data_IF_067027387040
#
_entry.id   IF_067027387040
#
_cell.length_a   1.000
_cell.length_b   1.000
_cell.length_c   1.000
_cell.angle_alpha   90.00
_cell.angle_beta   90.00
_cell.angle_gamma   90.00
#
_symmetry.space_group_name_H-M   'P 1'
#
loop_
_entity.id
_entity.type
_entity.pdbx_description
1 polymer ?
#
# COMPACT_ATOMS: atom_id res chain seq x y z
N UNK A 1 -11.26 12.65 -5.26
CA UNK A 1 -10.37 11.43 -4.82
C UNK A 1 -10.88 10.98 -3.63
N UNK A 2 -11.70 11.02 -2.88
CA UNK A 2 -12.00 10.35 -1.53
C UNK A 2 -13.05 9.13 -1.74
N UNK A 3 -13.79 8.97 -2.79
CA UNK A 3 -14.53 8.05 -3.57
C UNK A 3 -13.47 7.16 -4.44
N UNK A 4 -12.81 7.41 -4.79
CA UNK A 4 -11.79 6.52 -5.10
C UNK A 4 -11.04 5.38 -4.12
N UNK A 5 -10.34 6.28 -3.11
CA UNK A 5 -9.71 5.74 -1.97
C UNK A 5 -10.72 4.54 -1.76
N UNK A 6 -12.17 5.26 -1.06
CA UNK A 6 -13.27 4.38 -0.50
C UNK A 6 -13.33 2.77 -1.35
N UNK A 7 -13.38 3.31 -2.74
CA UNK A 7 -13.78 1.75 -3.68
C UNK A 7 -12.09 0.72 -3.44
N UNK A 8 -11.14 1.75 -3.76
CA UNK A 8 -10.31 0.94 -3.65
C UNK A 8 -9.85 0.26 -2.32
N UNK A 9 -10.21 0.69 -0.88
CA UNK A 9 -10.46 -0.01 0.07
C UNK A 9 -11.39 -0.89 -0.10
N UNK A 10 -12.33 -0.59 -0.31
CA UNK A 10 -13.81 -1.84 -0.63
C UNK A 10 -13.64 -2.95 -0.78
N UNK A 11 -12.63 -2.90 -2.40
CA UNK A 11 -12.08 -3.84 -3.30
C UNK A 11 -11.36 -4.73 -2.36
N UNK A 12 -10.19 -4.23 -1.63
CA UNK A 12 -9.24 -4.68 -1.20
C UNK A 12 -9.48 -5.07 0.06
N UNK A 13 -10.53 -4.66 1.01
CA UNK A 13 -11.38 -5.42 1.73
C UNK A 13 -11.62 -6.68 1.40
N UNK A 14 -12.76 -6.73 0.20
CA UNK A 14 -13.32 -7.86 -0.17
C UNK A 14 -12.49 -8.97 -0.68
N UNK A 15 -10.96 -8.65 -1.46
CA UNK A 15 -9.80 -9.72 -1.69
C UNK A 15 -9.13 -10.61 -0.66
N UNK A 16 -8.91 -9.51 0.29
CA UNK A 16 -8.54 -9.78 1.79
C UNK A 16 -9.53 -10.78 2.50
N UNK A 17 -10.70 -10.63 2.89
CA UNK A 17 -11.74 -11.74 2.82
C UNK A 17 -11.63 -13.00 2.43
N UNK A 18 -11.70 -12.35 1.02
CA UNK A 18 -11.43 -13.66 -0.10
C UNK A 18 -10.66 -15.13 0.35
N UNK A 19 -9.21 -14.23 0.65
CA UNK A 19 -7.64 -14.56 1.05
C UNK A 19 -8.12 -15.56 1.74
N UNK A 20 -8.44 -15.04 2.73
CA UNK A 20 -8.39 -15.41 4.49
C UNK A 20 -9.36 -16.30 4.22
N UNK A 21 -10.66 -16.40 3.90
CA UNK A 21 -11.68 -17.49 3.95
C UNK A 21 -10.73 -18.63 3.47
N UNK A 22 -10.54 -18.31 2.45
CA UNK A 22 -9.92 -19.75 1.49
C UNK A 22 -8.76 -20.48 2.36
N UNK A 23 -8.07 -19.77 2.62
CA UNK A 23 -6.99 -20.03 3.48
C UNK A 23 -7.21 -20.77 4.99
N UNK A 24 -8.67 -20.28 5.34
CA UNK A 24 -8.94 -20.91 6.77
C UNK A 24 -9.80 -22.20 6.55
N UNK A 25 -10.17 -22.11 5.32
CA UNK A 25 -10.94 -23.85 4.59
C UNK A 25 -9.40 -24.98 4.54
N UNK A 26 -8.53 -24.21 4.45
CA UNK A 26 -7.24 -25.30 3.95
C UNK A 26 -6.62 -25.20 5.08
N UNK A 27 -6.66 -24.26 5.96
CA UNK A 27 -6.25 -24.47 7.38
C UNK A 27 -6.82 -25.57 8.21
N UNK A 28 -7.93 -25.92 8.13
CA UNK A 28 -9.23 -26.98 8.67
C UNK A 28 -8.68 -28.70 8.08
N UNK A 29 -8.58 -28.24 6.32
CA UNK A 29 -8.37 -29.64 5.91
C UNK A 29 -6.65 -30.00 6.51
N UNK A 30 -5.50 -29.53 6.58
CA UNK A 30 -4.20 -29.51 6.51
C UNK A 30 -4.01 -30.19 8.25
N UNK A 31 -5.61 -29.08 9.30
CA UNK A 31 -5.45 -29.87 10.67
C UNK A 31 -6.25 -31.47 10.61
N UNK A 32 -7.22 -31.59 9.89
CA UNK A 32 -7.58 -32.73 10.22
C UNK A 32 -6.25 -33.90 9.05
N UNK A 33 -5.62 -33.66 8.68
CA UNK A 33 -5.01 -34.25 7.99
C UNK A 33 -3.22 -34.82 8.55
N UNK A 34 -2.90 -33.41 9.09
CA UNK A 34 -2.33 -33.98 10.61
C UNK A 34 -2.72 -34.83 12.31
N UNK A 35 -4.42 -34.52 12.31
CA UNK A 35 -4.80 -35.27 13.12
C UNK A 35 -4.88 -36.62 12.77
N UNK A 36 -5.42 -36.77 12.02
CA UNK A 36 -5.24 -38.45 11.31
C UNK A 36 -3.46 -39.05 11.22
N UNK A 37 -2.73 -38.39 10.91
CA UNK A 37 -1.11 -38.66 10.88
C UNK A 37 -0.75 -38.88 12.28
N UNK A 38 -1.58 -38.21 13.15
CA UNK A 38 -1.02 -38.66 15.18
C UNK A 38 -2.23 -40.28 15.34
N UNK A 39 -3.23 -39.72 14.74
CA UNK A 39 -4.49 -41.43 14.89
C UNK A 39 -3.53 -42.93 13.97
N UNK A 40 -2.95 -42.46 13.20
CA UNK A 40 -2.16 -43.93 12.75
C UNK A 40 -0.71 -43.73 13.20
N UNK A 41 -0.19 -43.12 14.32
CA UNK A 41 1.13 -43.03 15.19
C UNK A 41 1.78 -42.82 14.57
N UNK A 42 2.08 -41.77 13.61
CA UNK A 42 2.97 -41.52 13.01
C UNK A 42 4.02 -40.40 13.49
N UNK A 43 5.18 -40.95 13.57
CA UNK A 43 6.47 -40.40 14.13
C UNK A 43 7.09 -39.47 13.33
N UNK A 44 7.12 -38.32 13.64
CA UNK A 44 8.33 -37.05 12.55
C UNK A 44 9.71 -37.31 13.03
N UNK A 45 10.17 -37.84 11.60
CA UNK A 45 11.30 -37.70 11.21
C UNK A 45 12.19 -36.50 11.79
N UNK A 46 13.88 -36.41 11.74
CA UNK A 46 14.70 -35.57 11.98
C UNK A 46 14.54 -34.71 11.04
N UNK A 47 14.81 -34.70 10.26
CA UNK A 47 14.66 -34.28 8.71
C UNK A 47 12.80 -33.54 8.56
N UNK A 48 12.44 -33.89 9.02
CA UNK A 48 10.35 -33.25 9.18
C UNK A 48 10.77 -32.29 10.02
N UNK A 49 11.17 -32.42 10.98
CA UNK A 49 11.50 -31.42 12.45
C UNK A 49 12.59 -30.57 11.79
N UNK A 50 13.35 -30.97 10.98
CA UNK A 50 14.39 -29.20 10.20
C UNK A 50 13.81 -28.58 9.44
N UNK A 51 12.67 -29.52 8.59
CA UNK A 51 12.26 -28.91 7.40
C UNK A 51 10.92 -27.98 7.65
N UNK A 52 10.22 -28.29 8.96
CA UNK A 52 9.39 -27.71 9.70
C UNK A 52 10.12 -26.22 10.24
N UNK A 53 11.27 -26.58 10.80
CA UNK A 53 11.92 -25.42 11.48
C UNK A 53 12.22 -24.50 10.37
N UNK A 54 12.60 -24.73 9.87
CA UNK A 54 13.30 -23.72 8.03
C UNK A 54 12.30 -23.17 7.32
N UNK A 55 10.64 -23.84 7.35
CA UNK A 55 9.69 -23.21 7.10
C UNK A 55 9.48 -22.03 7.58
N UNK A 56 9.06 -22.44 9.25
CA UNK A 56 9.09 -21.87 10.34
C UNK A 56 9.69 -20.12 10.31
N UNK A 57 11.23 -20.22 10.19
CA UNK A 57 12.07 -19.45 10.51
C UNK A 57 12.01 -18.15 9.11
N UNK A 58 11.38 -19.38 7.67
CA UNK A 58 11.93 -18.30 6.64
C UNK A 58 9.88 -17.42 6.61
N UNK A 59 8.89 -18.28 7.10
CA UNK A 59 7.97 -17.60 6.88
C UNK A 59 8.00 -16.70 7.77
N UNK A 60 8.97 -16.44 9.16
CA UNK A 60 8.99 -15.51 9.97
C UNK A 60 10.04 -14.39 9.73
N UNK A 61 11.11 -14.65 8.97
CA UNK A 61 11.87 -13.56 8.19
C UNK A 61 10.70 -13.09 7.35
N UNK A 62 10.45 -13.51 6.40
CA UNK A 62 9.06 -12.73 5.11
C UNK A 62 8.59 -11.91 5.40
N UNK A 63 7.57 -12.07 7.16
CA UNK A 63 6.92 -11.94 7.67
C UNK A 63 7.11 -10.18 8.30
N UNK A 64 8.48 -10.39 9.25
CA UNK A 64 9.10 -9.31 9.69
C UNK A 64 9.54 -8.21 8.51
N UNK A 65 10.39 -9.05 7.41
CA UNK A 65 10.85 -7.76 6.39
C UNK A 65 9.83 -7.10 5.87
N UNK A 66 8.56 -8.01 5.37
CA UNK A 66 7.25 -7.06 4.47
C UNK A 66 6.55 -6.70 5.68
N UNK A 67 6.54 -6.33 6.82
CA UNK A 67 6.10 -6.22 7.92
C UNK A 67 6.80 -4.89 7.98
N UNK A 68 8.05 -4.45 8.00
CA UNK A 68 9.16 -3.65 7.80
C UNK A 68 8.93 -2.48 6.82
N UNK A 69 9.22 -3.43 5.56
CA UNK A 69 8.85 -2.42 4.58
C UNK A 69 7.53 -1.93 4.36
N UNK A 70 6.32 -2.20 4.60
CA UNK A 70 5.02 -1.58 4.47
C UNK A 70 4.76 -0.67 5.70
N UNK A 71 5.93 -0.58 6.68
CA UNK A 71 5.84 0.50 8.01
C UNK A 71 6.12 1.54 6.95
N UNK A 72 7.79 1.64 6.34
CA UNK A 72 9.18 2.69 5.65
C UNK A 72 7.90 2.67 4.80
N UNK A 73 7.38 2.54 3.96
CA UNK A 73 6.15 2.41 2.87
C UNK A 73 5.31 3.53 3.44
N UNK A 74 4.34 3.62 4.23
CA UNK A 74 3.46 4.28 4.93
C UNK A 74 4.25 5.59 5.59
N UNK A 75 5.12 5.43 6.21
CA UNK A 75 6.22 6.71 6.56
C UNK A 75 6.27 7.60 5.22
N UNK A 76 6.61 6.96 4.07
CA UNK A 76 7.22 7.70 2.86
C UNK A 76 5.60 8.27 2.16
N UNK A 77 4.60 7.52 2.16
CA UNK A 77 3.37 7.93 1.66
C UNK A 77 3.09 9.20 2.44
N UNK A 78 3.10 8.91 3.80
CA UNK A 78 2.51 9.99 4.90
C UNK A 78 3.57 11.66 4.79
N UNK A 79 4.77 11.37 4.35
CA UNK A 79 5.57 12.81 4.57
C UNK A 79 5.40 13.16 2.77
N UNK A 80 5.07 12.31 2.22
CA UNK A 80 4.83 12.84 0.89
C UNK A 80 3.78 13.45 0.27
N UNK A 81 2.89 12.59 1.11
CA UNK A 81 1.51 13.86 1.22
C UNK A 81 2.08 15.47 2.18
N UNK A 82 1.69 15.28 3.09
CA UNK A 82 2.28 16.19 3.67
C UNK A 82 3.18 17.43 2.78
N UNK A 83 4.25 16.72 2.29
CA UNK A 83 4.89 17.78 1.22
C UNK A 83 4.48 18.36 0.37
N UNK A 84 3.81 17.21 -0.60
CA UNK A 84 2.50 17.76 -1.40
C UNK A 84 1.59 18.62 -0.98
N UNK A 85 0.51 18.76 -0.10
CA UNK A 85 -0.21 19.90 0.71
C UNK A 85 0.64 20.93 0.93
N UNK A 86 1.56 20.90 1.24
CA UNK A 86 2.55 22.20 1.69
C UNK A 86 2.97 22.93 0.34
N UNK A 87 3.25 21.94 -0.79
CA UNK A 87 3.80 22.40 -1.92
C UNK A 87 2.95 23.41 -2.93
N UNK A 88 1.73 22.69 -2.70
CA UNK A 88 0.53 23.52 -3.56
C UNK A 88 -0.09 24.63 -2.95
N UNK A 89 0.29 24.37 -1.07
CA UNK A 89 0.11 26.50 -1.11
C UNK A 89 1.03 27.07 -1.25
N UNK A 90 2.46 26.88 -1.31
CA UNK A 90 3.38 27.74 -2.20
C UNK A 90 3.00 27.91 -3.62
N UNK A 91 2.44 26.97 -4.38
CA UNK A 91 2.22 26.91 -5.64
C UNK A 91 1.15 28.13 -6.05
N UNK A 92 0.21 27.83 -4.93
CA UNK A 92 -1.31 28.72 -4.90
C UNK A 92 -0.44 29.85 -4.90
N UNK A 93 0.21 30.40 -3.70
CA UNK A 93 0.39 31.78 -3.33
C UNK A 93 1.28 31.96 -4.19
N UNK A 94 2.46 31.55 -5.78
CA UNK A 94 2.73 31.91 -5.91
C UNK A 94 2.53 32.53 -7.59
N UNK A 95 1.28 31.71 -7.72
CA UNK A 95 0.28 31.89 -8.81
C UNK A 95 -0.95 33.33 -8.70
N UNK A 96 -0.90 33.37 -7.27
CA UNK A 96 -1.67 34.94 -7.09
C UNK A 96 -0.83 36.11 -7.02
N UNK A 97 0.36 36.04 -6.65
CA UNK A 97 1.80 36.99 -6.58
C UNK A 97 2.18 37.01 -8.27
N UNK A 98 2.04 36.17 -9.09
CA UNK A 98 2.75 36.15 -10.37
C UNK A 98 1.80 36.83 -11.23
N UNK A 99 0.51 36.06 -10.95
CA UNK A 99 -0.93 36.31 -12.28
C UNK A 99 -1.65 37.52 -11.67
N UNK A 100 -1.61 37.79 -10.43
CA UNK A 100 -2.63 38.67 -9.63
C UNK A 100 -4.10 38.02 -9.71
N UNK A 101 -4.18 36.99 -10.01
CA UNK A 101 -5.51 35.96 -9.37
C UNK A 101 -5.48 35.58 -7.97
N UNK A 102 -7.66 35.23 -8.22
CA UNK A 102 -7.27 35.08 -6.45
C UNK A 102 -7.41 33.08 -6.79
N UNK A 103 -6.97 32.40 -6.24
CA UNK A 103 -6.83 30.55 -5.88
C UNK A 103 -7.49 30.18 -5.15
N UNK A 104 -7.90 29.46 -5.36
CA UNK A 104 -8.38 28.35 -4.61
C UNK A 104 -7.42 27.10 -4.36
N UNK A 105 -6.89 27.40 -3.27
CA UNK A 105 -5.63 26.53 -2.46
C UNK A 105 -5.97 24.98 -2.77
N UNK A 106 -7.14 24.63 -2.23
CA UNK A 106 -7.23 22.79 -2.45
C UNK A 106 -6.73 22.10 -3.82
N UNK A 107 -7.27 23.25 -5.03
CA UNK A 107 -6.95 22.48 -6.66
C UNK A 107 -5.88 23.66 -7.23
N UNK A 108 -4.80 23.80 -6.21
CA UNK A 108 -3.53 24.83 -6.92
C UNK A 108 -2.72 24.13 -7.98
N UNK A 109 -2.87 22.93 -7.34
CA UNK A 109 -1.70 21.81 -8.16
C UNK A 109 -2.46 21.61 -9.75
N UNK A 110 -3.82 21.86 -10.00
CA UNK A 110 -4.37 21.74 -10.86
C UNK A 110 -4.72 22.61 -11.81
N UNK A 111 -4.32 23.88 -11.84
CA UNK A 111 -4.25 25.18 -12.39
C UNK A 111 -2.89 25.15 -13.59
N UNK A 112 -3.40 25.18 -14.80
CA UNK A 112 -2.50 24.66 -16.15
C UNK A 112 -2.16 26.10 -16.81
N UNK A 113 -0.83 26.27 -17.62
CA UNK A 113 -0.76 26.84 -18.51
C UNK A 113 -0.65 26.33 -19.93
N UNK A 114 -1.67 26.64 -20.75
CA UNK A 114 -1.96 25.95 -21.82
C UNK A 114 -1.44 27.49 -23.34
N UNK A 115 -1.07 27.25 -24.42
CA UNK A 115 -0.59 28.43 -25.04
C UNK A 115 -1.08 29.79 -24.86
N UNK A 116 -0.23 29.79 -23.98
CA UNK A 116 0.25 30.99 -23.47
C UNK A 116 -0.77 31.77 -22.09
N UNK A 117 -1.85 30.89 -21.89
CA UNK A 117 -3.00 31.54 -21.27
C UNK A 117 -2.87 30.73 -19.88
N UNK A 118 -3.61 31.52 -18.70
CA UNK A 118 -3.56 30.43 -17.54
C UNK A 118 -5.20 29.87 -17.89
N UNK A 119 -5.02 28.83 -16.80
CA UNK A 119 -6.42 27.91 -17.22
C UNK A 119 -6.68 27.25 -15.59
N UNK A 120 -7.71 27.74 -15.22
CA UNK A 120 -8.18 27.51 -13.66
C UNK A 120 -9.13 26.32 -13.83
N UNK A 121 -8.71 25.44 -12.77
CA UNK A 121 -10.00 24.29 -11.99
C UNK A 121 -11.38 24.28 -13.19
N UNK A 122 -12.71 23.92 -13.22
CA UNK A 122 -14.12 24.06 -13.55
C UNK A 122 -14.36 23.09 -11.82
N UNK A 123 -14.97 24.04 -11.42
CA UNK A 123 -15.71 23.18 -9.63
C UNK A 123 -15.88 21.50 -10.32
N UNK A 124 -15.83 20.95 -9.40
CA UNK A 124 -16.24 19.48 -9.15
C UNK A 124 -15.80 18.51 -10.85
N UNK A 125 -14.74 19.23 -11.90
CA UNK A 125 -14.06 18.65 -12.69
C UNK A 125 -12.92 18.32 -12.73
N UNK A 126 -12.34 17.48 -13.77
CA UNK A 126 -11.33 17.44 -13.93
C UNK A 126 -10.56 18.49 -15.15
N UNK A 127 -11.71 18.85 -15.99
CA UNK A 127 -11.47 19.92 -16.79
C UNK A 127 -10.75 21.06 -16.49
N UNK A 128 -9.92 21.64 -16.85
CA UNK A 128 -9.94 22.94 -16.71
C UNK A 128 -10.02 24.35 -17.75
N UNK A 129 -10.55 25.68 -17.53
CA UNK A 129 -11.15 26.34 -18.13
C UNK A 129 -10.04 27.42 -18.25
N UNK A 130 -9.81 28.21 -19.45
CA UNK A 130 -9.38 29.47 -19.44
C UNK A 130 -9.78 30.43 -18.70
N UNK A 131 -9.18 31.41 -17.90
CA UNK A 131 -9.23 32.41 -16.67
C UNK A 131 -10.14 33.23 -17.95
N UNK A 132 -11.48 33.95 -17.25
CA UNK A 132 -12.39 34.98 -17.44
C UNK A 132 -11.54 36.00 -18.01
N UNK A 133 -10.34 36.37 -17.43
CA UNK A 133 -9.68 37.54 -18.20
C UNK A 133 -8.48 37.02 -19.20
N UNK A 134 -8.88 36.14 -19.57
CA UNK A 134 -7.54 35.73 -20.23
C UNK A 134 -5.98 36.32 -20.24
N UNK A 135 -5.93 35.72 -18.67
CA UNK A 135 -4.30 36.09 -18.21
C UNK A 135 -3.28 35.42 -18.84
N UNK A 136 -2.46 36.42 -19.41
CA UNK A 136 -1.08 35.46 -20.06
C UNK A 136 -0.44 35.23 -18.95
N UNK A 137 0.42 33.88 -19.73
CA UNK A 137 0.96 33.09 -18.92
C UNK A 137 2.32 32.27 -19.88
N UNK A 138 3.28 32.69 -18.81
CA UNK A 138 4.44 32.42 -19.26
C UNK A 138 4.75 30.35 -19.28
N UNK A 139 4.22 29.95 -19.92
CA UNK A 139 4.45 28.44 -19.96
C UNK A 139 5.79 27.80 -19.78
N UNK A 140 7.09 28.36 -20.13
CA UNK A 140 8.36 27.49 -19.56
C UNK A 140 8.32 27.84 -17.82
N UNK A 141 7.93 29.42 -17.53
CA UNK A 141 8.22 29.53 -16.12
C UNK A 141 7.38 28.50 -15.10
N UNK A 142 5.87 28.59 -15.81
CA UNK A 142 4.97 27.76 -15.09
C UNK A 142 5.42 26.34 -14.86
N UNK A 143 5.86 25.35 -15.80
CA UNK A 143 6.26 24.37 -15.38
C UNK A 143 7.32 24.24 -14.96
N UNK A 144 8.49 25.47 -14.93
CA UNK A 144 9.53 25.04 -14.08
C UNK A 144 9.02 25.47 -12.34
N UNK A 145 8.37 26.13 -11.82
CA UNK A 145 8.12 26.44 -11.23
C UNK A 145 7.25 25.46 -10.37
N UNK A 146 6.47 24.60 -11.21
CA UNK A 146 5.44 23.47 -10.82
C UNK A 146 6.63 21.98 -10.68
N UNK A 147 7.74 22.00 -11.40
CA UNK A 147 8.71 21.09 -11.09
C UNK A 147 9.32 20.98 -10.34
N UNK A 148 9.54 22.30 -9.78
CA UNK A 148 10.92 22.60 -8.33
C UNK A 148 9.84 22.46 -7.46
N UNK A 149 8.77 22.93 -7.50
CA UNK A 149 8.00 22.57 -6.10
C UNK A 149 7.40 21.32 -6.29
N UNK A 150 7.90 20.09 -6.92
CA UNK A 150 7.35 18.61 -7.04
C UNK A 150 6.16 18.03 -7.44
N UNK A 151 5.25 19.28 -7.80
CA UNK A 151 3.75 19.08 -8.09
C UNK A 151 3.81 18.44 -9.40
N UNK A 152 4.44 18.11 -10.20
CA UNK A 152 4.31 16.96 -11.54
C UNK A 152 4.35 15.75 -11.23
N UNK A 153 2.86 15.37 -11.40
CA UNK A 153 2.62 14.09 -11.68
C UNK A 153 2.72 13.23 -9.91
N UNK A 154 2.44 14.48 -9.18
CA UNK A 154 2.79 14.29 -7.68
C UNK A 154 1.58 13.28 -6.99
N UNK A 155 0.40 13.87 -7.50
CA UNK A 155 -0.86 12.57 -7.25
C UNK A 155 -0.81 11.24 -7.69
N UNK A 156 0.04 11.09 -8.97
CA UNK A 156 -0.04 9.87 -9.62
C UNK A 156 0.78 8.77 -8.44
N UNK A 157 2.40 9.66 -8.12
CA UNK A 157 3.13 9.00 -7.54
C UNK A 157 2.67 8.59 -6.11
N UNK A 158 2.54 9.50 -5.23
CA UNK A 158 1.14 9.31 -4.08
C UNK A 158 0.13 8.15 -4.13
N UNK A 159 -0.78 8.09 -5.33
CA UNK A 159 -1.35 6.91 -5.72
C UNK A 159 -0.66 5.19 -5.68
N UNK A 160 0.56 5.51 -6.07
CA UNK A 160 1.04 4.50 -6.43
C UNK A 160 1.91 3.79 -5.10
N UNK A 161 2.24 5.22 -4.19
CA UNK A 161 2.85 4.67 -2.84
C UNK A 161 1.63 4.37 -2.16
N UNK A 162 0.36 4.77 -2.34
CA UNK A 162 -0.70 4.00 -1.36
C UNK A 162 -1.15 2.58 -2.21
N UNK A 163 -1.21 2.37 -3.33
CA UNK A 163 -1.13 1.18 -3.92
C UNK A 163 0.17 0.11 -3.27
N UNK A 164 1.47 0.38 -3.12
CA UNK A 164 2.67 -0.51 -3.02
C UNK A 164 1.85 -0.74 -1.32
N UNK A 165 1.93 0.17 -0.62
CA UNK A 165 1.77 0.28 0.74
C UNK A 165 0.46 -0.52 1.08
N UNK A 166 -0.29 -0.99 0.64
CA UNK A 166 -1.66 -1.14 0.68
C UNK A 166 -1.45 -3.26 0.10
N UNK A 167 -0.36 -3.26 -0.76
CA UNK A 167 -0.07 -4.33 -0.95
C UNK A 167 0.87 -5.02 -0.36
N UNK A 168 1.89 -4.03 0.31
CA UNK A 168 2.51 -4.89 0.88
C UNK A 168 2.22 -5.22 2.44
N UNK A 169 0.93 -4.46 3.09
CA UNK A 169 0.28 -5.00 4.00
C UNK A 169 -0.83 -5.80 4.12
N UNK A 170 -1.37 -5.80 2.87
CA UNK A 170 -1.84 -7.51 2.42
C UNK A 170 -1.24 -8.76 2.30
N UNK A 171 0.34 -8.35 1.83
CA UNK A 171 1.42 -9.72 2.22
C UNK A 171 1.74 -10.13 3.97
N UNK A 172 1.84 -9.04 4.66
CA UNK A 172 1.82 -9.20 5.87
C UNK A 172 1.13 -9.70 6.44
N UNK A 173 -0.44 -9.71 6.57
CA UNK A 173 -1.30 -9.85 6.68
C UNK A 173 -1.48 -11.41 6.48
N UNK A 174 -1.29 -11.82 5.13
CA UNK A 174 -1.53 -13.05 4.91
C UNK A 174 -0.13 -14.38 5.57
N UNK A 175 0.70 -13.61 5.25
CA UNK A 175 2.31 -14.41 5.81
C UNK A 175 1.88 -14.35 7.37
N UNK A 176 1.39 -13.14 8.18
CA UNK A 176 0.95 -13.94 9.60
C UNK A 176 -0.19 -15.09 10.22
N UNK A 177 -1.05 -15.33 8.96
CA UNK A 177 -2.25 -16.09 8.97
C UNK A 177 -1.81 -17.71 8.34
N UNK A 178 -1.05 -17.18 7.43
CA UNK A 178 0.08 -18.36 6.77
C UNK A 178 0.77 -19.23 7.98
N UNK A 179 1.52 -18.32 8.72
CA UNK A 179 2.57 -18.44 9.44
C UNK A 179 1.79 -19.21 10.97
N UNK A 180 0.09 -18.70 11.20
CA UNK A 180 -0.56 -19.41 11.99
C UNK A 180 -1.33 -20.33 12.22
N UNK A 181 -1.46 -20.35 11.05
CA UNK A 181 -2.29 -21.83 10.61
C UNK A 181 -1.85 -23.04 10.12
N UNK A 182 -0.32 -22.75 9.64
CA UNK A 182 0.21 -23.68 9.08
C UNK A 182 1.91 -23.98 9.06
N UNK A 183 2.49 -23.33 9.63
CA UNK A 183 3.98 -23.58 10.19
C UNK A 183 4.12 -23.81 11.50
N UNK A 184 3.15 -22.71 12.16
CA UNK A 184 3.24 -23.09 13.69
C UNK A 184 2.88 -24.53 14.40
N UNK A 185 1.19 -25.10 13.66
CA UNK A 185 1.23 -26.28 14.01
C UNK A 185 1.71 -27.55 13.76
N UNK A 186 2.47 -27.44 12.54
CA UNK A 186 3.07 -28.33 12.18
C UNK A 186 4.71 -28.29 12.76
N UNK A 187 5.05 -27.11 13.28
CA UNK A 187 6.29 -27.13 14.05
C UNK A 187 5.98 -28.00 15.62
N UNK A 188 4.75 -27.72 15.99
CA UNK A 188 4.67 -28.05 17.44
C UNK A 188 4.03 -29.58 17.72
N UNK A 189 3.49 -29.87 16.36
CA UNK A 189 3.38 -31.72 15.49
C UNK A 189 4.63 -32.14 16.05
N UNK A 190 5.53 -31.45 14.61
CA UNK A 190 6.92 -32.35 14.70
C UNK A 190 8.03 -32.35 15.75
N UNK A 191 8.09 -31.28 16.99
CA UNK A 191 8.59 -31.32 17.90
C UNK A 191 8.01 -31.95 19.46
N UNK A 192 7.03 -32.59 19.21
CA UNK A 192 6.32 -33.17 20.21
C UNK A 192 6.28 -34.60 19.80
N UNK A 193 6.21 -34.78 18.80
CA UNK A 193 6.31 -36.32 17.88
C UNK A 193 7.82 -36.66 17.68
N UNK A 194 8.96 -35.78 17.50
CA UNK A 194 10.13 -36.49 17.93
C UNK A 194 10.74 -36.73 19.12
N UNK A 195 9.76 -35.97 20.01
CA UNK A 195 10.77 -36.18 21.08
C UNK A 195 9.75 -37.49 22.19
N UNK A 196 8.90 -38.01 21.30
CA UNK A 196 8.66 -39.41 21.54
C UNK A 196 9.38 -40.72 21.34
N UNK A 197 10.02 -40.56 20.58
CA UNK A 197 11.21 -41.12 20.24
C UNK A 197 12.34 -41.88 21.10
N UNK A 198 12.60 -40.50 22.10
CA UNK A 198 13.78 -40.92 23.02
C UNK A 198 13.18 -41.19 24.09
N UNK A 199 11.81 -41.72 24.70
CA UNK A 199 11.40 -41.90 25.71
C UNK A 199 10.94 -43.66 25.81
#
# INVERSE_FOLDING_TARGET
MLMIYIFLALISFTVLGFILGSMSFAAVEHREKLAAQIEQGAVASLDEVNHALNEHIMATATMVVGGLASVILALILFNSHQSYEANKQQFGQWLEQTYQVTVDYEYADRWECYLDMLHYPKQNSSATEPHPHNIACNTAGFEQKKQQLGLVMADVKLLLWAIGALLGFKAFVIGLVWRRCFTLPKLAWAKTHARLRWL
#
